data_IF_941879752550
#
_entry.id   IF_941879752550
#
_cell.length_a   1.000
_cell.length_b   1.000
_cell.length_c   1.000
_cell.angle_alpha   90.00
_cell.angle_beta   90.00
_cell.angle_gamma   90.00
#
_symmetry.space_group_name_H-M   'P 1'
#
loop_
_entity.id
_entity.type
_entity.pdbx_description
1 polymer ?
#
# COMPACT_ATOMS: atom_id res chain seq x y z
N UNK A 1 13.66 -15.46 3.32
CA UNK A 1 12.30 -16.87 3.14
C UNK A 1 11.58 -16.41 2.51
N UNK A 2 10.58 -16.77 1.44
CA UNK A 2 9.92 -16.38 0.41
C UNK A 2 9.52 -15.66 -0.10
N UNK A 3 10.99 -15.26 -1.08
CA UNK A 3 11.60 -14.76 -1.99
C UNK A 3 11.06 -12.86 -1.18
N UNK A 4 10.87 -12.73 -0.39
CA UNK A 4 10.78 -11.38 0.17
C UNK A 4 12.45 -10.91 0.02
N UNK A 5 12.48 -9.81 -0.83
CA UNK A 5 13.96 -9.11 -0.84
C UNK A 5 14.02 -7.86 0.51
N UNK A 6 14.96 -7.95 1.20
CA UNK A 6 14.97 -7.34 2.42
C UNK A 6 16.53 -6.21 2.17
N UNK A 7 16.31 -5.38 2.07
CA UNK A 7 17.06 -4.21 2.46
C UNK A 7 17.48 -3.26 3.28
N UNK A 8 18.21 -3.81 3.95
CA UNK A 8 18.77 -3.00 5.19
C UNK A 8 20.27 -1.51 5.46
N UNK A 9 19.94 -0.52 6.00
CA UNK A 9 20.56 0.17 6.16
C UNK A 9 20.66 0.60 7.48
N UNK A 10 21.74 0.49 8.11
CA UNK A 10 22.12 0.98 9.73
C UNK A 10 22.43 2.71 9.16
N UNK A 11 21.83 3.47 9.87
CA UNK A 11 21.51 4.92 9.89
C UNK A 11 21.64 5.41 12.03
N UNK A 12 22.48 5.40 12.49
CA UNK A 12 22.05 5.11 14.02
C UNK A 12 22.46 7.01 14.81
N UNK A 13 22.46 8.15 13.03
CA UNK A 13 22.04 9.48 14.30
C UNK A 13 20.80 9.62 14.83
N UNK A 14 19.40 8.40 14.89
CA UNK A 14 18.49 8.66 15.96
C UNK A 14 18.06 7.81 16.06
N UNK A 15 17.63 7.60 17.74
CA UNK A 15 16.99 6.10 17.78
C UNK A 15 15.41 5.52 16.92
N UNK A 16 15.29 6.20 15.66
CA UNK A 16 14.28 5.77 15.15
C UNK A 16 14.84 4.88 13.78
N UNK A 17 13.32 3.64 13.68
CA UNK A 17 13.62 2.91 12.35
C UNK A 17 12.58 3.47 11.61
N UNK A 18 13.06 3.37 10.33
CA UNK A 18 11.75 3.49 9.19
C UNK A 18 11.63 2.54 8.30
N UNK A 19 10.86 1.39 8.35
CA UNK A 19 10.55 0.69 7.11
C UNK A 19 9.26 1.00 6.27
N UNK A 20 9.88 0.54 5.14
CA UNK A 20 9.09 0.70 4.40
C UNK A 20 8.64 -1.01 3.43
N UNK A 21 7.51 -1.24 3.36
CA UNK A 21 7.09 -2.78 2.11
C UNK A 21 5.80 -2.22 1.68
N UNK A 22 6.79 -2.91 -0.15
CA UNK A 22 5.93 -2.56 -1.43
C UNK A 22 5.55 -3.22 -1.62
N UNK A 23 4.18 -3.80 -2.24
CA UNK A 23 4.24 -4.81 -2.96
C UNK A 23 3.81 -4.54 -4.35
N UNK A 24 4.25 -4.99 -5.59
CA UNK A 24 3.96 -4.68 -6.52
C UNK A 24 2.50 -5.54 -7.16
N UNK A 25 1.93 -4.35 -7.72
CA UNK A 25 0.47 -4.56 -8.16
C UNK A 25 0.66 -4.93 -9.80
N UNK A 26 0.11 -6.48 -9.61
CA UNK A 26 -0.01 -7.36 -11.08
C UNK A 26 -1.30 -7.39 -11.75
N UNK A 27 -2.33 -6.47 -11.21
CA UNK A 27 -3.84 -6.97 -11.52
C UNK A 27 -3.70 -5.69 -12.92
N UNK A 28 -3.86 -6.35 -14.10
CA UNK A 28 -4.41 -5.86 -15.16
C UNK A 28 -5.66 -5.29 -15.80
N UNK A 29 -6.44 -6.10 -14.79
CA UNK A 29 -7.70 -5.57 -15.04
C UNK A 29 -8.68 -5.28 -13.91
N UNK A 30 -8.03 -4.66 -12.76
CA UNK A 30 -8.53 -3.93 -11.62
C UNK A 30 -8.96 -2.19 -12.38
N UNK A 31 -10.38 -2.91 -11.39
CA UNK A 31 -11.26 -1.02 -11.64
C UNK A 31 -10.00 0.09 -11.00
N UNK A 32 -10.13 0.80 -12.06
CA UNK A 32 -9.27 2.28 -11.57
C UNK A 32 -9.82 2.64 -10.05
N UNK A 33 -8.86 2.78 -9.03
CA UNK A 33 -8.89 3.21 -7.54
C UNK A 33 -9.52 1.94 -6.88
N UNK A 34 -9.57 0.55 -6.94
CA UNK A 34 -9.78 -0.81 -6.20
C UNK A 34 -8.23 -0.24 -5.03
N UNK A 35 -6.99 -0.60 -5.98
CA UNK A 35 -5.72 -0.08 -4.75
C UNK A 35 -5.73 0.61 -4.43
N UNK A 36 -6.56 2.15 -4.09
CA UNK A 36 -6.63 2.86 -3.23
C UNK A 36 -7.45 2.76 -2.42
N UNK A 37 -8.69 2.29 -2.17
CA UNK A 37 -10.00 2.05 -1.32
C UNK A 37 -9.14 1.45 -0.81
N UNK A 38 -8.41 -0.06 -0.84
CA UNK A 38 -7.84 -1.24 -0.02
C UNK A 38 -6.72 -0.59 0.54
N UNK A 39 -5.70 0.22 -0.11
CA UNK A 39 -4.81 0.84 1.26
C UNK A 39 -5.39 1.62 1.91
N UNK A 40 -6.71 2.36 1.94
CA UNK A 40 -6.85 2.92 2.91
C UNK A 40 -7.41 2.11 4.36
N UNK A 41 -8.09 1.25 3.48
CA UNK A 41 -8.82 -0.34 4.66
C UNK A 41 -7.77 -0.54 5.31
N UNK A 42 -6.55 -0.83 5.01
CA UNK A 42 -5.61 -1.40 5.70
C UNK A 42 -5.69 -0.98 7.15
N UNK A 43 -5.55 0.20 7.59
CA UNK A 43 -6.03 0.56 8.95
C UNK A 43 -7.05 1.05 9.58
N UNK A 44 -8.35 0.08 8.77
CA UNK A 44 -9.77 0.05 9.22
C UNK A 44 -9.95 -1.36 10.38
N UNK A 45 -9.19 -1.67 10.56
CA UNK A 45 -8.84 -2.84 11.63
C UNK A 45 -8.36 -4.34 10.74
N UNK A 46 -8.12 -5.23 11.82
CA UNK A 46 -7.82 -6.76 11.24
C UNK A 46 -8.70 -7.76 11.96
N UNK A 47 -8.64 -9.21 11.86
CA UNK A 47 -9.06 -10.18 12.44
C UNK A 47 -9.00 -10.12 14.45
N UNK A 48 -7.73 -9.39 14.74
CA UNK A 48 -7.10 -9.20 15.93
C UNK A 48 -7.51 -7.98 16.79
N UNK A 49 -7.95 -6.46 16.05
CA UNK A 49 -7.55 -5.60 16.01
C UNK A 49 -8.98 -4.32 15.51
N UNK A 50 -9.53 -4.08 16.31
CA UNK A 50 -10.58 -3.24 15.52
C UNK A 50 -10.22 -2.16 15.29
N UNK A 51 -10.29 -0.68 14.65
CA UNK A 51 -9.42 0.36 13.46
C UNK A 51 -8.95 1.00 15.36
N UNK A 52 -10.33 1.42 16.14
CA UNK A 52 -10.00 1.93 17.82
C UNK A 52 -8.74 1.29 17.98
N UNK A 53 -8.58 0.16 18.62
CA UNK A 53 -7.57 -0.53 19.16
C UNK A 53 -6.24 -0.76 18.08
N UNK A 54 -6.19 -0.84 16.78
CA UNK A 54 -4.82 -0.28 16.19
C UNK A 54 -4.48 0.99 16.62
N UNK A 55 -5.58 2.10 16.53
CA UNK A 55 -5.08 3.37 16.73
C UNK A 55 -4.32 3.80 17.63
N UNK A 56 -5.10 3.26 18.96
CA UNK A 56 -4.50 3.17 20.30
C UNK A 56 -3.29 2.32 20.34
N UNK A 57 -2.84 1.40 19.69
CA UNK A 57 -1.61 0.63 19.72
C UNK A 57 -0.50 1.94 19.33
N UNK A 58 -0.64 2.21 17.97
CA UNK A 58 0.29 3.00 17.44
C UNK A 58 0.38 4.21 17.55
N UNK A 59 -0.72 5.05 18.52
CA UNK A 59 -0.37 5.71 19.43
C UNK A 59 0.75 5.73 20.78
N UNK A 60 0.27 4.49 21.56
CA UNK A 60 1.28 4.11 22.61
C UNK A 60 2.38 3.71 22.06
N UNK A 61 2.68 3.55 21.07
CA UNK A 61 4.03 3.28 20.80
C UNK A 61 4.87 4.35 20.24
N UNK A 62 3.90 5.53 19.34
CA UNK A 62 4.34 6.37 18.71
C UNK A 62 5.24 5.74 17.54
N UNK A 63 4.32 4.62 16.79
CA UNK A 63 4.11 4.52 15.54
C UNK A 63 3.40 4.93 14.43
N UNK A 64 4.21 5.78 13.82
CA UNK A 64 3.86 6.49 12.98
C UNK A 64 3.34 5.71 11.75
N UNK A 65 2.23 5.38 11.21
CA UNK A 65 2.16 4.26 10.58
C UNK A 65 0.63 4.73 8.85
N UNK A 66 1.27 4.25 7.79
CA UNK A 66 0.50 4.96 6.90
C UNK A 66 0.15 3.95 5.26
N UNK A 67 -0.60 3.64 4.89
CA UNK A 67 -0.68 2.62 3.48
C UNK A 67 -1.16 3.44 2.44
N UNK A 68 -0.36 3.38 1.29
CA UNK A 68 -0.72 4.22 -0.12
C UNK A 68 -0.76 3.46 -0.90
N UNK A 69 -1.65 3.46 -2.03
CA UNK A 69 -1.63 3.21 -3.47
C UNK A 69 -0.54 3.71 -4.52
N UNK A 70 0.11 3.46 -5.44
CA UNK A 70 1.06 4.08 -6.36
C UNK A 70 0.50 3.06 -7.98
N UNK A 71 1.05 3.45 -8.75
CA UNK A 71 0.40 2.70 -10.32
C UNK A 71 1.08 1.56 -9.93
N UNK A 72 2.18 1.52 -9.46
CA UNK A 72 3.35 -0.04 -10.04
C UNK A 72 2.85 -1.07 -8.33
N UNK A 73 2.29 -0.53 -7.43
CA UNK A 73 3.17 -1.03 -5.83
C UNK A 73 1.70 -0.42 -5.27
N UNK A 74 1.65 -1.27 -4.16
CA UNK A 74 0.80 -0.65 -2.63
C UNK A 74 1.90 -0.85 -1.68
N UNK A 75 1.93 0.34 -0.89
CA UNK A 75 3.23 0.88 0.42
C UNK A 75 2.53 1.05 1.79
N UNK A 76 3.03 -0.15 2.67
CA UNK A 76 3.04 0.27 4.16
C UNK A 76 3.77 0.65 3.99
N UNK A 77 3.83 1.42 5.47
CA UNK A 77 5.09 2.18 5.90
C UNK A 77 5.15 2.66 7.36
N UNK A 78 5.99 2.17 7.77
CA UNK A 78 5.64 3.17 9.76
C UNK A 78 7.54 3.49 9.93
N UNK A 79 7.11 4.48 11.30
CA UNK A 79 8.40 5.21 11.22
C UNK A 79 8.02 5.07 13.19
N UNK A 80 9.06 3.82 14.02
CA UNK A 80 9.27 3.65 15.27
C UNK A 80 10.67 3.93 15.95
N UNK A 81 10.19 4.08 17.37
CA UNK A 81 11.80 4.05 18.05
C UNK A 81 12.71 2.51 17.75
N UNK A 82 13.77 2.36 18.15
CA UNK A 82 14.34 1.41 17.65
C UNK A 82 13.80 0.23 18.76
N UNK A 83 13.87 0.73 19.64
CA UNK A 83 13.48 -0.45 20.92
C UNK A 83 11.52 -1.11 20.59
N UNK A 84 10.60 -0.45 20.02
CA UNK A 84 9.37 -0.88 19.75
C UNK A 84 9.24 -1.66 18.09
N UNK A 85 10.65 -1.60 16.91
CA UNK A 85 11.06 -2.29 15.92
C UNK A 85 9.97 -3.60 15.71
N UNK A 86 10.08 -4.60 16.76
CA UNK A 86 9.64 -6.01 16.91
C UNK A 86 7.84 -5.66 16.83
N UNK A 87 7.72 -4.66 17.82
CA UNK A 87 5.94 -4.67 17.90
C UNK A 87 5.52 -4.01 16.34
N UNK A 88 6.45 -2.88 15.74
CA UNK A 88 5.54 -2.12 14.79
C UNK A 88 5.38 -3.25 13.77
N UNK A 89 6.91 -4.50 13.30
CA UNK A 89 6.79 -5.56 12.48
C UNK A 89 5.41 -6.37 13.31
N UNK A 90 5.29 -6.80 14.18
CA UNK A 90 4.10 -7.19 14.56
C UNK A 90 2.44 -6.87 13.88
N UNK A 91 2.57 -5.22 14.00
CA UNK A 91 1.02 -4.86 13.87
C UNK A 91 1.24 -4.59 12.07
N UNK A 92 2.19 -4.36 11.51
CA UNK A 92 2.62 -4.36 10.07
C UNK A 92 1.95 -6.12 9.68
N UNK A 93 2.62 -7.04 10.30
CA UNK A 93 2.12 -8.74 9.83
C UNK A 93 0.80 -9.05 10.27
N UNK A 94 0.29 -8.59 10.77
CA UNK A 94 -1.54 -8.27 11.24
C UNK A 94 -2.32 -7.67 9.98
N UNK A 95 -1.72 -6.44 10.15
CA UNK A 95 -2.41 -5.68 8.84
C UNK A 95 -2.48 -6.25 7.80
N UNK A 96 -0.94 -6.78 7.27
CA UNK A 96 -1.10 -7.25 5.68
C UNK A 96 -1.47 -8.64 5.82
N UNK A 97 -1.78 -9.39 6.77
CA UNK A 97 -2.35 -11.11 6.61
C UNK A 97 -3.40 -10.88 7.36
N UNK A 98 -4.03 -9.83 7.95
CA UNK A 98 -5.50 -10.18 8.64
C UNK A 98 -6.72 -9.18 8.60
N UNK A 99 -6.41 -7.66 7.99
CA UNK A 99 -7.20 -7.12 7.62
C UNK A 99 -8.49 -7.46 7.11
N UNK A 100 -9.52 -6.87 7.66
CA UNK A 100 -11.23 -7.10 7.07
C UNK A 100 -11.31 -6.76 5.99
N UNK A 101 -11.16 -5.27 5.86
CA UNK A 101 -11.61 -4.37 5.19
C UNK A 101 -13.15 -4.07 5.15
N UNK A 102 -14.02 -3.92 6.62
CA UNK A 102 -15.05 -3.75 6.83
C UNK A 102 -15.63 -2.43 6.62
N UNK A 103 -14.50 -1.66 6.76
CA UNK A 103 -15.53 -0.22 6.75
C UNK A 103 -15.54 0.26 5.30
N UNK A 104 -15.34 -0.58 4.09
CA UNK A 104 -15.61 -0.38 2.87
C UNK A 104 -16.64 0.52 2.57
N UNK A 105 -17.46 0.88 2.55
CA UNK A 105 -18.47 1.90 2.20
C UNK A 105 -18.55 3.23 2.70
N UNK A 106 -17.76 2.99 3.93
CA UNK A 106 -17.12 4.34 4.51
C UNK A 106 -16.14 5.14 4.05
N UNK A 107 -15.37 3.94 3.79
CA UNK A 107 -13.80 5.01 3.14
C UNK A 107 -13.77 4.86 1.49
N UNK A 108 -14.88 4.00 0.56
CA UNK A 108 -15.08 4.67 -0.58
C UNK A 108 -16.06 5.96 -0.71
N UNK A 109 -16.75 5.98 0.32
CA UNK A 109 -17.57 7.25 0.15
C UNK A 109 -16.65 8.68 0.56
N UNK A 110 -15.33 7.92 1.77
CA UNK A 110 -14.58 8.95 2.01
C UNK A 110 -13.85 9.68 0.74
N UNK A 111 -13.29 8.11 0.09
CA UNK A 111 -12.12 8.74 -0.87
C UNK A 111 -13.15 9.44 -2.46
N UNK A 112 -14.11 9.31 -2.60
CA UNK A 112 -14.82 10.11 -3.53
C UNK A 112 -15.50 11.27 -3.51
N UNK A 113 -15.12 12.02 -2.09
CA UNK A 113 -15.22 13.12 -1.49
C UNK A 113 -14.10 13.46 -1.90
N UNK A 114 -12.98 13.31 -1.28
CA UNK A 114 -11.36 13.78 -1.66
C UNK A 114 -11.54 13.46 -3.18
N UNK A 115 -11.38 12.82 -3.38
CA UNK A 115 -11.44 13.02 -5.06
C UNK A 115 -12.64 14.50 -5.94
N UNK A 116 -13.42 14.73 -5.42
CA UNK A 116 -14.00 15.74 -5.91
C UNK A 116 -13.26 16.99 -5.46
N UNK A 117 -12.94 17.29 -4.08
CA UNK A 117 -12.31 18.09 -3.82
C UNK A 117 -10.98 18.65 -3.94
N UNK A 118 -10.29 17.59 -4.48
CA UNK A 118 -8.76 17.41 -5.21
C UNK A 118 -9.19 17.87 -6.85
N UNK A 119 -10.00 18.10 -7.61
CA UNK A 119 -10.56 18.15 -8.75
C UNK A 119 -10.92 19.43 -8.86
N UNK A 120 -11.36 20.37 -7.41
CA UNK A 120 -12.18 21.77 -7.68
C UNK A 120 -10.63 22.86 -7.63
N UNK A 121 -9.43 22.31 -7.42
CA UNK A 121 -8.75 22.67 -7.62
C UNK A 121 -7.85 22.95 -9.12
N UNK A 122 -7.55 24.86 -10.04
CA UNK A 122 -7.38 24.20 -11.09
C UNK A 122 -5.91 23.54 -11.39
N UNK A 123 -4.67 23.13 -10.38
CA UNK A 123 -4.03 22.82 -10.74
C UNK A 123 -4.09 21.25 -10.95
N UNK A 124 -4.64 20.47 -10.06
CA UNK A 124 -5.53 19.39 -10.51
C UNK A 124 -6.10 18.79 -11.39
N UNK A 125 -6.98 19.99 -12.10
CA UNK A 125 -7.47 19.50 -13.13
C UNK A 125 -6.71 20.05 -14.28
N UNK A 126 -5.44 20.39 -14.17
CA UNK A 126 -4.53 20.47 -15.43
C UNK A 126 -3.99 19.43 -16.03
N UNK A 127 -3.28 18.57 -14.03
CA UNK A 127 -2.36 17.00 -14.43
C UNK A 127 -3.27 16.12 -14.23
N UNK A 128 -4.70 16.52 -13.70
CA UNK A 128 -5.65 15.21 -14.23
C UNK A 128 -6.21 14.75 -15.90
N UNK A 129 -5.81 15.91 -16.52
CA UNK A 129 -6.40 16.62 -17.94
C UNK A 129 -5.20 15.64 -18.63
N UNK A 130 -3.85 16.04 -18.28
CA UNK A 130 -2.18 16.06 -18.78
C UNK A 130 -1.84 14.31 -18.72
N UNK A 131 -2.13 14.07 -17.54
CA UNK A 131 -1.50 12.53 -17.15
C UNK A 131 -2.62 11.62 -17.86
N UNK A 132 -4.19 12.07 -17.90
CA UNK A 132 -4.46 10.89 -18.64
C UNK A 132 -4.76 11.20 -20.06
N UNK A 133 -4.55 12.27 -20.76
CA UNK A 133 -4.36 11.76 -22.08
C UNK A 133 -2.64 11.08 -22.12
N UNK A 134 -1.18 11.67 -21.70
CA UNK A 134 -0.17 11.32 -22.08
C UNK A 134 -0.06 9.82 -22.01
N UNK A 135 -1.07 9.25 -20.91
CA UNK A 135 -1.20 7.91 -20.91
C UNK A 135 -2.22 7.06 -20.87
N UNK A 136 -2.62 7.50 -21.83
CA UNK A 136 -4.24 7.45 -21.67
C UNK A 136 -4.96 5.95 -21.61
N UNK A 137 -3.67 5.13 -22.32
CA UNK A 137 -4.13 3.37 -22.64
C UNK A 137 -3.01 2.66 -21.45
N UNK A 138 -3.07 3.35 -20.71
CA UNK A 138 -1.51 3.18 -19.79
C UNK A 138 -2.48 2.96 -18.18
N UNK A 139 -1.66 2.25 -17.25
CA UNK A 139 -1.94 2.30 -15.61
C UNK A 139 -2.15 3.76 -14.65
N UNK A 140 -0.65 3.95 -15.77
CA UNK A 140 0.01 5.54 -15.12
C UNK A 140 -1.12 7.16 -15.74
N UNK A 141 -2.07 6.69 -16.41
CA UNK A 141 -3.00 7.20 -16.77
C UNK A 141 -4.37 7.39 -16.10
N UNK A 142 -4.09 6.51 -15.03
CA UNK A 142 -5.57 6.24 -14.12
C UNK A 142 -5.39 7.51 -13.08
N UNK A 143 -6.27 8.50 -13.60
CA UNK A 143 -6.27 9.91 -12.99
C UNK A 143 -7.36 10.12 -11.92
N UNK A 144 -7.67 11.46 -10.96
CA UNK A 144 -8.77 11.21 -10.09
C UNK A 144 -9.86 10.79 -10.83
N UNK A 145 -10.28 11.92 -11.97
CA UNK A 145 -11.58 11.79 -13.18
C UNK A 145 -11.75 10.36 -13.31
N UNK A 146 -10.99 9.44 -13.84
CA UNK A 146 -11.41 8.11 -14.23
C UNK A 146 -11.60 7.38 -13.10
N UNK A 147 -11.15 7.40 -11.43
CA UNK A 147 -11.65 7.23 -10.71
C UNK A 147 -13.52 7.18 -10.26
N UNK A 148 -13.51 8.92 -10.44
CA UNK A 148 -14.48 9.24 -9.90
C UNK A 148 -16.07 8.56 -10.86
N UNK A 149 -15.11 8.56 -12.28
CA UNK A 149 -16.36 7.76 -12.93
C UNK A 149 -16.46 6.19 -13.26
N UNK A 150 -15.80 5.41 -12.35
CA UNK A 150 -15.31 4.05 -11.69
C UNK A 150 -15.81 3.92 -10.69
N UNK A 151 -16.12 4.71 -9.95
CA UNK A 151 -16.42 4.76 -8.60
C UNK A 151 -17.21 3.65 -8.09
N UNK A 152 -18.72 3.93 -9.26
CA UNK A 152 -19.79 2.71 -8.20
C UNK A 152 -19.40 1.13 -9.07
N UNK A 153 -18.37 1.12 -9.59
CA UNK A 153 -17.81 -0.58 -10.21
C UNK A 153 -16.53 -0.84 -9.12
N UNK A 154 -16.27 -0.11 -8.33
CA UNK A 154 -15.53 -0.74 -6.82
C UNK A 154 -16.21 -1.35 -6.03
N UNK A 155 -16.17 -2.35 -5.76
CA UNK A 155 -16.86 -3.17 -4.72
C UNK A 155 -15.81 -4.32 -3.70
N UNK A 156 -16.62 -4.21 -3.04
CA UNK A 156 -16.18 -5.14 -1.47
C UNK A 156 -15.54 -6.13 -1.58
N UNK A 157 -15.82 -7.26 -2.82
CA UNK A 157 -15.46 -8.28 -3.48
C UNK A 157 -14.34 -8.05 -4.42
N UNK A 158 -14.65 -7.13 -5.25
CA UNK A 158 -13.22 -6.88 -5.99
C UNK A 158 -12.01 -6.77 -5.04
N UNK A 159 -12.02 -5.17 -3.49
CA UNK A 159 -11.22 -5.25 -2.84
C UNK A 159 -10.79 -6.41 -2.38
N UNK A 160 -11.41 -7.73 -1.98
CA UNK A 160 -10.84 -8.60 -1.73
C UNK A 160 -9.99 -9.75 -2.67
N UNK A 161 -10.59 -9.59 -3.34
CA UNK A 161 -10.12 -10.33 -4.83
C UNK A 161 -8.75 -9.63 -4.63
N UNK A 162 -8.58 -8.78 -5.03
CA UNK A 162 -7.28 -7.86 -5.16
C UNK A 162 -6.55 -7.94 -4.28
N UNK A 163 -6.61 -7.78 -2.88
CA UNK A 163 -6.18 -8.08 -1.31
C UNK A 163 -5.25 -10.06 -1.88
N UNK A 164 -6.67 -10.69 -1.75
CA UNK A 164 -5.94 -12.28 -2.37
C UNK A 164 -4.59 -12.03 -3.47
N UNK A 165 -4.74 -11.76 -4.38
CA UNK A 165 -3.62 -11.39 -5.25
C UNK A 165 -2.62 -10.77 -4.78
N UNK A 166 -2.59 -10.04 -4.37
CA UNK A 166 -2.05 -9.30 -3.66
C UNK A 166 -0.73 -10.07 -2.58
N UNK A 167 -1.49 -10.71 -1.66
CA UNK A 167 -0.84 -11.82 -0.90
C UNK A 167 -0.42 -12.91 -1.68
N UNK A 168 -0.94 -13.64 -2.54
CA UNK A 168 -0.62 -14.83 -3.29
C UNK A 168 0.09 -14.51 -4.43
N UNK A 169 0.41 -13.70 -4.79
CA UNK A 169 0.86 -13.30 -6.43
C UNK A 169 1.69 -12.25 -6.49
N UNK A 170 2.18 -11.64 -6.04
CA UNK A 170 2.69 -10.21 -5.70
C UNK A 170 4.36 -10.37 -5.34
N UNK A 171 4.93 -9.41 -6.09
CA UNK A 171 6.60 -9.67 -5.62
C UNK A 171 6.08 -8.31 -4.16
N UNK A 172 7.28 -9.04 -3.45
CA UNK A 172 7.41 -7.94 -1.92
C UNK A 172 9.08 -7.97 -0.82
N UNK A 173 8.84 -6.57 -1.31
CA UNK A 173 10.16 -5.76 -1.00
C UNK A 173 10.04 -5.15 0.01
N UNK A 174 11.23 -5.34 1.41
CA UNK A 174 11.19 -4.49 2.05
C UNK A 174 12.29 -3.90 2.73
N UNK A 175 12.11 -2.57 2.67
CA UNK A 175 13.31 -1.56 3.15
C UNK A 175 13.60 -0.82 4.37
N UNK A 176 14.28 -1.51 5.43
CA UNK A 176 14.80 -0.94 6.62
C UNK A 176 15.92 0.00 6.84
N UNK A 177 15.65 1.36 7.60
CA UNK A 177 16.36 2.46 7.59
C UNK A 177 16.45 2.60 9.18
N UNK A 178 17.42 2.61 9.95
CA UNK A 178 17.48 3.42 11.13
C UNK A 178 18.99 2.47 12.25
N UNK A 179 18.65 2.70 13.45
CA UNK A 179 19.64 2.44 14.34
C UNK A 179 19.12 0.80 14.99
N UNK A 180 19.46 0.18 13.93
CA UNK A 180 19.31 -1.36 14.25
C UNK A 180 20.44 -2.44 13.29
N UNK A 181 20.56 -3.39 14.04
CA UNK A 181 21.75 -4.39 13.11
C UNK A 181 20.85 -4.93 11.94
N UNK A 182 21.35 -5.43 10.82
CA UNK A 182 20.98 -5.91 9.88
C UNK A 182 20.69 -7.51 9.88
N UNK A 183 21.42 -8.28 10.83
CA UNK A 183 20.85 -9.65 11.49
C UNK A 183 19.48 -9.17 12.39
N UNK A 184 19.52 -8.48 13.36
CA UNK A 184 17.86 -8.26 13.93
C UNK A 184 16.70 -8.13 13.18
N UNK A 185 16.93 -7.37 12.09
CA UNK A 185 15.91 -6.98 11.00
C UNK A 185 15.59 -8.26 10.47
N UNK A 186 16.71 -9.13 9.65
CA UNK A 186 16.03 -10.55 9.24
C UNK A 186 15.75 -11.07 9.75
N UNK A 187 15.69 -11.49 11.61
CA UNK A 187 15.19 -12.20 11.89
C UNK A 187 14.06 -11.89 12.75
N UNK A 188 13.72 -10.61 12.87
CA UNK A 188 12.43 -10.24 13.48
C UNK A 188 11.22 -10.26 11.69
N UNK A 189 11.65 -9.90 10.73
CA UNK A 189 11.06 -10.53 9.47
C UNK A 189 10.84 -11.18 9.32
N UNK A 190 12.14 -12.74 8.97
CA UNK A 190 11.62 -13.81 8.66
C UNK A 190 10.09 -14.15 9.77
N UNK A 191 10.58 -14.07 10.87
CA UNK A 191 9.65 -14.48 11.70
C UNK A 191 8.13 -14.17 11.80
N UNK A 192 7.74 -12.81 11.32
CA UNK A 192 6.61 -12.66 10.95
C UNK A 192 6.59 -12.94 9.70
N UNK A 193 7.01 -12.85 8.49
CA UNK A 193 6.85 -13.20 7.04
C UNK A 193 6.61 -14.59 6.76
N UNK A 194 7.39 -15.25 7.24
CA UNK A 194 7.34 -16.50 6.73
C UNK A 194 6.44 -17.75 6.71
N UNK A 195 5.40 -17.57 7.06
CA UNK A 195 3.87 -17.92 6.61
C UNK A 195 3.44 -17.45 5.55
N UNK A 196 4.07 -16.14 4.73
CA UNK A 196 3.50 -15.81 3.72
C UNK A 196 3.44 -16.46 2.48
N UNK A 197 3.07 -16.51 1.17
CA UNK A 197 3.33 -17.31 0.36
C UNK A 197 4.70 -16.86 -0.54
N UNK A 198 4.88 -17.48 -1.49
CA UNK A 198 6.00 -17.42 -2.15
C UNK A 198 5.79 -15.65 -2.90
N UNK A 199 6.98 -14.94 -2.31
CA UNK A 199 6.76 -13.63 -3.53
C UNK A 199 7.09 -13.83 -4.85
N UNK A 200 5.97 -13.90 -6.07
CA UNK A 200 6.28 -14.20 -7.40
C UNK A 200 6.90 -12.66 -7.59
N UNK A 201 7.86 -12.65 -8.41
CA UNK A 201 7.49 -11.27 -9.98
C UNK A 201 7.17 -11.47 -11.42
N UNK A 202 6.33 -11.63 -11.13
CA UNK A 202 5.34 -11.38 -12.61
C UNK A 202 5.62 -10.65 -13.70
N UNK A 203 5.76 -10.75 -14.14
CA UNK A 203 6.45 -9.38 -15.58
C UNK A 203 5.26 -8.66 -15.63
N UNK A 204 4.49 -7.51 -15.26
CA UNK A 204 4.08 -6.82 -15.95
C UNK A 204 3.58 -6.79 -17.45
N UNK A 205 2.74 -6.83 -17.98
CA UNK A 205 2.37 -6.99 -19.03
C UNK A 205 1.74 -5.73 -19.58
N UNK A 206 2.11 -4.88 -19.16
CA UNK A 206 2.20 -3.46 -19.62
C UNK A 206 2.92 -2.92 -20.86
N UNK A 207 2.30 -2.70 -21.48
CA UNK A 207 2.84 -1.87 -22.72
C UNK A 207 3.64 -0.61 -22.37
N UNK A 208 5.13 -0.34 -22.85
CA UNK A 208 5.37 0.83 -23.08
C UNK A 208 4.35 2.18 -23.50
N UNK A 209 4.32 2.81 -22.32
CA UNK A 209 3.21 4.40 -22.92
C UNK A 209 3.52 4.95 -24.56
N UNK A 210 2.61 5.14 -25.53
CA UNK A 210 2.54 5.20 -27.07
C UNK A 210 2.98 6.88 -26.73
N UNK A 211 4.27 6.88 -27.32
CA UNK A 211 4.69 8.79 -27.38
C UNK A 211 3.57 9.04 -28.19
N UNK A 212 3.04 9.98 -28.00
CA UNK A 212 2.04 11.38 -28.18
C UNK A 212 3.02 11.36 -30.25
N UNK A 213 2.59 11.53 -30.78
CA UNK A 213 2.69 12.15 -31.98
C UNK A 213 2.51 13.54 -32.35
N UNK A 214 3.90 14.31 -32.76
CA UNK A 214 3.40 15.91 -32.72
C UNK A 214 2.56 16.42 -33.77
#
# INVERSE_FOLDING_TARGET
>A
KNNIEVFCKRNANTPRIALCMNIKINTQEAVPGVEGVMARLFLQGTKNRTAEQLAQELDAYAIEFSADAKADYIRLKFVCLNEDFAKAVEILEDVVKNSTFDDFEKELKKMEGELIAELDSPRAKVYDKYYGKLFENHPYGTTSTKILENIKNITHEKVLKTYDAFLNNSKKVIAVVGDIESQEVENVINNAFSSLPESVDNPSKCSKPELLEN
#
